data_IF_365771961550
#
_entry.id   IF_365771961550
#
_cell.length_a   1.000
_cell.length_b   1.000
_cell.length_c   1.000
_cell.angle_alpha   90.00
_cell.angle_beta   90.00
_cell.angle_gamma   90.00
#
_symmetry.space_group_name_H-M   'P 1'
#
loop_
_entity.id
_entity.type
_entity.pdbx_description
1 polymer ?
#
# COMPACT_ATOMS: atom_id res chain seq x y z
N UNK A 1 -15.73 9.17 8.17
CA UNK A 1 -15.03 9.73 7.40
C UNK A 1 -14.99 8.90 6.59
N UNK A 2 -14.67 7.37 5.58
CA UNK A 2 -14.36 6.71 4.82
C UNK A 2 -16.06 6.56 4.30
N UNK A 3 -16.50 6.71 4.85
CA UNK A 3 -18.26 6.30 4.28
C UNK A 3 -19.13 7.45 3.58
N UNK A 4 -18.60 8.82 4.08
CA UNK A 4 -19.17 9.85 3.35
C UNK A 4 -18.14 10.14 1.82
N UNK A 5 -16.86 9.53 1.88
CA UNK A 5 -15.98 9.39 0.49
C UNK A 5 -17.15 8.57 -0.34
N UNK A 6 -16.85 7.72 -0.08
CA UNK A 6 -17.55 6.43 -0.62
C UNK A 6 -19.09 6.61 -1.14
N UNK A 7 -19.75 7.53 -0.68
CA UNK A 7 -20.87 7.51 -1.00
C UNK A 7 -20.99 9.41 -1.95
N UNK A 8 -20.27 9.75 -2.05
CA UNK A 8 -19.25 11.22 -2.99
C UNK A 8 -18.97 10.59 -4.13
N UNK A 9 -18.32 9.72 -4.21
CA UNK A 9 -17.76 9.08 -5.50
C UNK A 9 -18.99 8.01 -6.06
N UNK A 10 -19.67 7.44 -5.53
CA UNK A 10 -21.24 6.44 -5.89
C UNK A 10 -21.94 7.77 -5.94
N UNK A 11 -22.14 8.51 -5.56
CA UNK A 11 -23.01 9.73 -6.31
C UNK A 11 -22.52 10.29 -7.65
N UNK A 12 -21.79 10.45 -7.38
CA UNK A 12 -20.97 11.39 -8.72
C UNK A 12 -20.86 10.14 -9.74
N UNK A 13 -20.58 8.62 -10.14
CA UNK A 13 -20.83 7.92 -11.03
C UNK A 13 -22.34 7.78 -11.44
N UNK A 14 -23.08 7.56 -10.60
CA UNK A 14 -24.47 7.52 -10.79
C UNK A 14 -25.10 8.57 -11.43
N UNK A 15 -25.00 9.81 -11.09
CA UNK A 15 -25.59 11.31 -11.37
C UNK A 15 -25.05 11.11 -12.90
N UNK A 16 -23.65 11.25 -13.67
CA UNK A 16 -23.09 11.10 -14.58
C UNK A 16 -23.77 10.37 -15.59
N UNK A 17 -23.47 8.73 -14.89
CA UNK A 17 -24.25 7.52 -15.89
C UNK A 17 -25.84 7.99 -16.02
N UNK A 18 -26.57 8.65 -15.16
CA UNK A 18 -28.29 9.53 -15.56
C UNK A 18 -28.11 10.14 -16.40
N UNK A 19 -26.88 11.38 -16.74
CA UNK A 19 -27.15 12.31 -17.94
C UNK A 19 -26.63 11.23 -18.76
N UNK A 20 -25.94 10.53 -18.69
CA UNK A 20 -25.21 9.88 -20.31
C UNK A 20 -26.16 9.37 -20.66
N UNK A 21 -27.17 8.69 -19.99
CA UNK A 21 -28.28 7.84 -20.04
C UNK A 21 -29.94 8.85 -20.39
N UNK A 22 -30.19 9.81 -20.03
CA UNK A 22 -31.26 10.31 -20.25
C UNK A 22 -31.48 11.73 -20.60
N UNK A 23 -30.18 12.10 -21.25
CA UNK A 23 -29.88 13.39 -21.71
C UNK A 23 -29.60 13.13 -23.25
N UNK A 24 -29.68 13.88 -24.19
CA UNK A 24 -29.38 13.81 -25.37
C UNK A 24 -27.87 14.78 -25.38
N UNK A 25 -26.44 13.73 -24.39
CA UNK A 25 -25.44 14.13 -24.86
C UNK A 25 -24.66 14.46 -25.79
N UNK A 26 -24.11 15.47 -26.40
CA UNK A 26 -22.64 15.34 -27.38
C UNK A 26 -21.79 14.37 -27.24
N UNK A 27 -21.06 14.11 -28.26
CA UNK A 27 -20.07 13.33 -28.03
C UNK A 27 -18.62 13.51 -26.94
N UNK A 28 -18.42 14.87 -27.31
CA UNK A 28 -17.49 15.49 -26.24
C UNK A 28 -18.08 15.48 -24.81
N UNK A 29 -19.19 15.64 -23.97
CA UNK A 29 -19.43 15.43 -23.13
C UNK A 29 -19.50 14.23 -22.55
N UNK A 30 -19.91 13.58 -23.26
CA UNK A 30 -19.85 11.80 -22.86
C UNK A 30 -18.61 11.67 -22.49
N UNK A 31 -17.53 12.19 -23.34
CA UNK A 31 -16.08 11.62 -22.74
C UNK A 31 -15.36 12.14 -22.12
N UNK A 32 -15.98 13.75 -21.63
CA UNK A 32 -15.96 14.88 -19.94
C UNK A 32 -16.86 13.65 -18.85
N UNK A 33 -17.88 13.24 -19.33
CA UNK A 33 -18.43 12.27 -18.11
C UNK A 33 -17.67 11.25 -17.87
N UNK A 34 -17.46 10.32 -18.75
CA UNK A 34 -16.90 9.17 -18.65
C UNK A 34 -15.36 9.09 -18.35
N UNK A 35 -14.85 10.55 -18.37
CA UNK A 35 -13.63 10.93 -17.60
C UNK A 35 -13.76 11.19 -15.69
N UNK A 36 -14.78 11.60 -15.14
CA UNK A 36 -15.39 11.71 -13.89
C UNK A 36 -15.78 10.33 -13.82
N UNK A 37 -16.57 9.63 -14.27
CA UNK A 37 -16.95 8.23 -13.87
C UNK A 37 -15.86 7.26 -13.43
N UNK A 38 -14.47 7.73 -14.62
CA UNK A 38 -13.05 7.01 -14.07
C UNK A 38 -12.75 7.06 -13.26
N UNK A 39 -12.62 8.47 -12.96
CA UNK A 39 -11.67 9.06 -11.93
C UNK A 39 -12.70 8.83 -10.56
N UNK A 40 -13.94 8.81 -10.27
CA UNK A 40 -14.56 8.70 -9.24
C UNK A 40 -14.55 6.54 -8.87
N UNK A 41 -14.88 5.73 -9.72
CA UNK A 41 -14.57 4.71 -9.60
C UNK A 41 -12.82 4.21 -9.04
N UNK A 42 -11.95 4.76 -9.73
CA UNK A 42 -10.45 4.44 -9.26
C UNK A 42 -10.48 5.24 -7.83
N UNK A 43 -10.91 6.47 -7.56
CA UNK A 43 -11.22 6.63 -5.64
C UNK A 43 -11.82 5.63 -5.24
N UNK A 44 -13.01 5.15 -5.52
CA UNK A 44 -13.75 4.13 -4.70
C UNK A 44 -12.97 2.73 -4.82
N UNK A 45 -12.26 2.32 -5.79
CA UNK A 45 -11.28 1.01 -5.27
C UNK A 45 -10.07 1.13 -4.66
N UNK A 46 -9.54 2.62 -4.34
CA UNK A 46 -8.84 3.06 -3.53
C UNK A 46 -8.89 2.86 -2.06
N UNK A 47 -10.23 3.37 -1.82
CA UNK A 47 -11.22 3.32 -0.53
C UNK A 47 -11.22 1.82 -0.03
N UNK A 48 -12.19 1.00 -1.04
CA UNK A 48 -12.22 -0.63 -0.80
C UNK A 48 -10.66 -1.07 -0.50
N UNK A 49 -9.86 -0.56 -0.71
CA UNK A 49 -8.61 -1.63 -0.69
C UNK A 49 -7.92 -1.16 0.85
N UNK A 50 -8.09 0.42 1.42
CA UNK A 50 -7.74 0.77 2.20
C UNK A 50 -8.63 0.56 3.12
N UNK A 51 -9.74 0.17 3.48
CA UNK A 51 -10.48 -0.56 4.01
C UNK A 51 -10.61 -2.33 4.36
N UNK A 52 -10.14 -2.44 3.31
CA UNK A 52 -9.77 -4.16 3.56
C UNK A 52 -8.24 -4.64 3.81
N UNK A 53 -7.58 -3.60 3.77
CA UNK A 53 -6.27 -3.39 4.70
C UNK A 53 -6.14 -3.38 6.38
N UNK A 54 -7.33 -2.72 6.72
CA UNK A 54 -7.54 -1.93 8.04
C UNK A 54 -7.93 -3.44 8.30
N UNK A 55 -9.26 -4.03 7.69
CA UNK A 55 -9.95 -5.20 7.94
C UNK A 55 -8.80 -6.39 8.16
N UNK A 56 -8.08 -6.44 7.50
CA UNK A 56 -6.44 -7.35 7.30
C UNK A 56 -6.19 -7.68 8.83
N UNK A 57 -6.10 -5.77 9.14
CA UNK A 57 -5.09 -5.94 10.69
C UNK A 57 -5.71 -6.67 12.17
N UNK A 58 -7.09 -6.05 11.72
CA UNK A 58 -8.18 -6.04 12.56
C UNK A 58 -8.51 -7.39 12.83
N UNK A 59 -8.29 -8.63 11.83
CA UNK A 59 -8.40 -9.94 11.79
C UNK A 59 -7.36 -10.50 12.42
N UNK A 60 -6.18 -9.85 12.49
CA UNK A 60 -4.91 -10.35 12.80
C UNK A 60 -4.44 -11.23 11.24
N UNK A 61 -4.97 -11.35 9.84
CA UNK A 61 -4.66 -11.65 8.89
C UNK A 61 -2.73 -10.77 9.01
N UNK A 62 -3.06 -9.42 9.01
CA UNK A 62 -1.66 -8.64 9.47
C UNK A 62 -1.11 -8.72 10.97
N UNK A 63 -0.27 -9.03 11.35
CA UNK A 63 0.19 -8.32 12.51
C UNK A 63 1.26 -7.90 12.98
N UNK A 64 1.77 -6.85 13.44
CA UNK A 64 2.43 -6.33 13.82
C UNK A 64 3.15 -5.93 15.23
N UNK A 65 3.90 -6.06 15.33
CA UNK A 65 4.98 -6.27 16.40
C UNK A 65 6.36 -5.29 17.08
N UNK A 66 6.47 -4.51 17.65
CA UNK A 66 7.74 -3.61 18.08
C UNK A 66 8.31 -4.51 19.51
N UNK A 67 9.78 -4.26 19.61
CA UNK A 67 10.31 -4.33 20.60
C UNK A 67 11.69 -3.90 20.74
N UNK A 68 12.75 -2.97 21.91
CA UNK A 68 13.33 -2.90 22.37
C UNK A 68 14.52 -4.28 22.13
N UNK A 69 15.32 -4.22 21.39
CA UNK A 69 16.26 -5.08 20.96
C UNK A 69 17.72 -4.63 21.03
N UNK A 70 18.42 -4.87 21.85
CA UNK A 70 20.39 -4.46 21.52
C UNK A 70 20.54 -3.17 21.13
N UNK A 71 19.54 -2.40 21.88
CA UNK A 71 19.69 -0.66 21.77
C UNK A 71 18.97 0.22 20.61
N UNK A 72 18.15 -0.80 19.86
CA UNK A 72 17.17 -0.44 18.67
C UNK A 72 15.74 -1.04 18.63
N UNK A 73 15.31 -0.20 18.24
CA UNK A 73 13.53 -0.55 17.96
C UNK A 73 13.41 -1.32 16.80
N UNK A 74 13.28 -2.46 16.79
CA UNK A 74 12.93 -3.89 16.16
C UNK A 74 11.32 -3.64 16.13
N UNK A 75 10.66 -3.47 14.10
CA UNK A 75 9.84 -3.83 14.38
C UNK A 75 9.25 -5.09 13.16
N UNK A 76 8.39 -5.55 12.89
CA UNK A 76 7.72 -6.81 12.62
C UNK A 76 6.60 -6.22 12.53
N UNK A 77 6.16 -7.15 11.06
CA UNK A 77 5.01 -7.05 10.08
C UNK A 77 5.45 -8.31 9.39
N UNK A 78 4.10 -9.20 9.86
CA UNK A 78 3.89 -10.13 9.29
C UNK A 78 2.41 -10.00 8.26
N UNK A 79 2.52 -10.90 7.39
CA UNK A 79 1.48 -10.75 6.46
C UNK A 79 1.16 -12.67 6.50
N UNK A 80 -0.18 -13.36 6.12
CA UNK A 80 -0.89 -14.67 5.79
C UNK A 80 -0.56 -14.58 3.85
N UNK A 81 -0.07 -13.56 3.63
CA UNK A 81 -0.13 -13.40 2.09
C UNK A 81 0.33 -15.08 1.36
N UNK A 82 0.80 -15.04 0.19
CA UNK A 82 0.87 -15.80 -0.64
C UNK A 82 2.58 -16.20 -0.61
N UNK A 83 3.15 -15.57 0.34
CA UNK A 83 4.81 -15.70 0.14
C UNK A 83 5.49 -14.98 -0.98
N UNK A 84 7.03 -14.93 -0.52
CA UNK A 84 7.73 -14.06 -1.48
C UNK A 84 8.82 -15.84 -2.26
N UNK A 85 9.31 -15.91 -3.22
CA UNK A 85 10.02 -17.15 -3.38
C UNK A 85 11.33 -16.70 -3.17
N UNK A 86 12.24 -17.47 -2.75
CA UNK A 86 13.68 -17.58 -2.41
C UNK A 86 14.12 -17.01 -3.22
N UNK A 87 14.28 -16.85 -4.63
CA UNK A 87 14.69 -16.49 -5.75
C UNK A 87 14.49 -14.15 -5.90
N UNK A 88 13.95 -14.21 -5.09
CA UNK A 88 12.88 -12.62 -5.23
C UNK A 88 13.46 -11.87 -4.27
N UNK A 89 13.35 -12.36 -2.98
CA UNK A 89 13.73 -12.01 -1.50
C UNK A 89 15.22 -10.85 -1.72
N UNK A 90 16.22 -11.31 -2.65
CA UNK A 90 16.85 -10.13 -2.38
C UNK A 90 17.11 -9.52 -3.55
N UNK A 91 15.85 -9.11 -4.04
CA UNK A 91 15.60 -7.99 -5.23
C UNK A 91 14.02 -7.34 -4.76
N UNK A 92 13.60 -7.82 -3.62
CA UNK A 92 12.27 -6.67 -3.57
C UNK A 92 12.77 -5.33 -3.29
N UNK A 93 13.43 -5.24 -2.41
CA UNK A 93 14.48 -3.75 -2.01
C UNK A 93 15.06 -3.09 -3.26
N UNK A 94 14.74 -3.32 -4.31
CA UNK A 94 15.42 -2.73 -5.99
C UNK A 94 14.43 -1.67 -6.18
N UNK A 95 14.79 -0.94 -6.87
CA UNK A 95 13.84 0.17 -7.54
C UNK A 95 13.23 -0.29 -8.20
N UNK A 96 11.68 -0.18 -8.76
CA UNK A 96 10.86 -1.18 -9.73
C UNK A 96 11.12 -2.33 -9.78
N UNK A 97 11.16 -3.32 -8.77
CA UNK A 97 11.22 -4.74 -8.99
C UNK A 97 10.13 -5.18 -8.19
N UNK A 98 9.22 -5.91 -9.20
CA UNK A 98 7.52 -5.95 -9.17
C UNK A 98 7.95 -8.22 -8.89
N UNK A 99 7.35 -8.06 -8.19
CA UNK A 99 7.05 -9.79 -7.95
C UNK A 99 5.23 -10.09 -8.29
N UNK A 100 5.32 -10.39 -9.50
CA UNK A 100 4.36 -11.00 -9.70
C UNK A 100 4.18 -12.30 -9.91
N UNK A 101 3.73 -12.77 -8.61
CA UNK A 101 3.06 -14.28 -8.45
C UNK A 101 2.34 -14.82 -9.59
N UNK A 102 2.48 -15.98 -9.91
CA UNK A 102 1.27 -16.61 -10.53
C UNK A 102 0.05 -16.86 -10.34
N UNK A 103 -0.15 -15.83 -10.46
CA UNK A 103 -2.26 -15.37 -10.06
C UNK A 103 -2.26 -14.07 -10.17
N UNK A 104 -2.92 -13.57 -11.33
CA UNK A 104 -3.60 -12.80 -11.44
C UNK A 104 -4.58 -11.74 -9.91
N UNK A 105 -3.11 -11.21 -9.59
CA UNK A 105 -4.08 -9.61 -9.33
C UNK A 105 -3.15 -8.80 -9.35
N UNK A 106 -2.79 -7.73 -10.14
CA UNK A 106 -1.52 -6.27 -10.01
C UNK A 106 -1.67 -5.77 -8.86
N UNK A 107 -1.11 -5.89 -7.95
CA UNK A 107 -0.96 -4.92 -6.68
C UNK A 107 -0.16 -3.53 -7.20
N UNK A 108 -1.24 -2.88 -7.33
CA UNK A 108 -1.63 -1.80 -7.78
C UNK A 108 -0.14 -0.84 -6.71
N UNK A 109 0.80 -0.41 -7.64
CA UNK A 109 1.96 0.33 -6.84
C UNK A 109 2.59 0.71 -8.19
N UNK A 110 4.07 1.61 -7.41
CA UNK A 110 4.95 1.70 -8.18
C UNK A 110 6.50 0.98 -8.37
N UNK A 111 6.19 0.00 -7.81
CA UNK A 111 7.20 -0.83 -6.92
C UNK A 111 8.71 -0.30 -6.10
N UNK A 112 8.06 1.37 -5.95
CA UNK A 112 9.02 2.15 -5.01
C UNK A 112 9.28 1.88 -3.36
N UNK A 113 8.08 1.36 -3.21
CA UNK A 113 7.67 1.40 -1.17
C UNK A 113 8.79 1.09 -0.95
N UNK A 114 9.08 -0.28 -0.90
CA UNK A 114 10.24 -0.62 -0.56
C UNK A 114 11.55 -0.56 -0.84
N UNK A 115 11.90 -0.02 -1.60
CA UNK A 115 12.83 1.07 -2.53
C UNK A 115 13.05 1.75 -0.91
N UNK A 116 11.94 2.77 -1.00
CA UNK A 116 12.10 4.17 0.10
C UNK A 116 11.95 3.24 1.27
N UNK A 117 11.09 2.43 1.82
CA UNK A 117 11.39 2.53 3.39
C UNK A 117 13.14 1.80 3.50
N UNK A 118 13.39 1.10 2.39
CA UNK A 118 14.74 0.23 3.12
C UNK A 118 15.93 2.09 2.95
N UNK A 119 15.92 2.77 1.75
CA UNK A 119 16.19 3.81 2.20
C UNK A 119 16.18 4.99 3.46
N UNK A 120 14.97 5.19 3.61
CA UNK A 120 14.42 5.89 4.93
C UNK A 120 15.49 4.42 6.29
N UNK A 121 15.11 3.77 6.49
CA UNK A 121 15.61 3.04 7.65
C UNK A 121 17.23 2.66 7.61
N UNK A 122 17.73 2.94 6.22
CA UNK A 122 19.30 3.21 6.24
C UNK A 122 19.89 4.75 6.80
N UNK A 123 19.47 5.64 6.26
CA UNK A 123 18.99 6.94 6.35
C UNK A 123 19.00 7.22 8.06
N UNK A 124 18.31 6.11 8.63
CA UNK A 124 18.16 6.06 10.30
C UNK A 124 19.40 4.97 10.73
N UNK A 125 20.46 5.03 10.13
CA UNK A 125 21.76 3.92 10.35
C UNK A 125 20.82 2.50 11.34
N UNK A 126 19.56 2.48 10.52
CA UNK A 126 18.85 0.98 10.48
C UNK A 126 19.47 -0.36 9.98
N UNK A 127 18.33 -1.42 10.01
CA UNK A 127 18.30 -2.46 8.39
C UNK A 127 17.03 -2.98 8.55
N UNK A 128 16.96 -3.09 7.05
CA UNK A 128 15.40 -3.69 6.90
C UNK A 128 15.51 -5.40 5.84
N UNK A 129 14.51 -6.07 6.30
CA UNK A 129 14.89 -7.50 6.14
C UNK A 129 13.52 -8.20 6.26
N UNK A 130 13.66 -9.46 4.88
CA UNK A 130 12.19 -10.03 5.07
C UNK A 130 12.42 -11.66 5.18
N UNK A 131 11.71 -12.02 6.16
CA UNK A 131 11.68 -13.62 6.30
C UNK A 131 10.45 -13.98 5.24
N UNK A 132 9.79 -15.09 4.18
CA UNK A 132 8.94 -15.38 3.58
C UNK A 132 9.57 -17.00 2.72
N UNK A 133 8.65 -17.32 2.89
CA UNK A 133 7.91 -18.68 2.06
C UNK A 133 7.04 -18.73 1.39
N UNK A 134 6.42 -19.02 0.31
CA UNK A 134 5.62 -19.46 -0.89
C UNK A 134 4.37 -20.14 -0.07
N UNK A 135 3.45 -19.46 -0.01
CA UNK A 135 1.93 -20.08 1.02
C UNK A 135 2.23 -20.17 2.15
N UNK A 136 3.46 -19.77 2.76
CA UNK A 136 3.26 -18.87 4.15
C UNK A 136 3.30 -17.76 4.74
N UNK A 137 3.17 -16.46 4.04
CA UNK A 137 3.49 -15.55 3.95
C UNK A 137 4.20 -14.50 4.26
N UNK A 138 4.50 -13.97 4.72
CA UNK A 138 5.92 -13.01 5.12
C UNK A 138 6.12 -12.40 5.87
N UNK A 139 7.13 -12.24 6.82
CA UNK A 139 7.40 -11.25 7.85
C UNK A 139 8.42 -10.29 7.49
N UNK A 140 7.98 -9.03 7.55
CA UNK A 140 8.91 -8.16 7.39
C UNK A 140 9.51 -7.68 8.68
N UNK A 141 10.91 -7.17 8.65
CA UNK A 141 11.33 -6.35 9.54
C UNK A 141 12.74 -5.57 9.51
N UNK A 142 12.55 -4.59 10.29
CA UNK A 142 13.23 -3.51 10.63
C UNK A 142 13.69 -3.18 11.72
N UNK A 143 14.61 -2.62 11.75
CA UNK A 143 15.52 -2.06 13.24
C UNK A 143 16.43 -0.33 13.03
N UNK A 144 15.81 0.34 13.65
CA UNK A 144 16.18 1.56 13.99
C UNK A 144 17.11 1.87 15.63
N UNK A 145 17.75 2.57 15.72
CA UNK A 145 18.42 2.45 16.90
C UNK A 145 17.54 3.70 17.75
N UNK A 146 17.46 3.44 18.87
CA UNK A 146 16.34 3.77 19.66
C UNK A 146 16.53 5.34 20.61
N UNK A 147 18.19 5.35 20.55
CA UNK A 147 18.37 6.66 20.56
C UNK A 147 18.47 7.62 19.52
N UNK A 148 17.64 8.69 19.51
CA UNK A 148 18.08 9.61 18.60
C UNK A 148 19.20 10.48 19.14
N UNK A 149 20.48 10.34 18.64
CA UNK A 149 21.55 11.48 18.58
C UNK A 149 20.84 12.89 17.96
N UNK A 150 20.35 13.15 19.06
CA UNK A 150 19.65 14.72 18.78
C UNK A 150 21.01 15.74 17.99
N UNK A 151 20.25 15.70 17.28
CA UNK A 151 21.23 16.97 16.15
C UNK A 151 21.51 17.94 16.93
N UNK A 152 22.83 17.88 16.91
CA UNK A 152 23.37 19.70 17.46
C UNK A 152 22.97 20.65 17.17
N UNK A 153 22.39 21.28 18.69
CA UNK A 153 21.70 22.44 18.97
C UNK A 153 22.74 23.58 18.58
N UNK A 154 23.09 24.11 17.43
CA UNK A 154 24.37 24.98 16.98
C UNK A 154 23.66 26.31 17.90
N UNK A 155 24.54 26.99 18.85
CA UNK A 155 24.56 28.02 19.59
C UNK A 155 24.66 29.10 18.81
#
# INVERSE_FOLDING_TARGET
>A
MVSHEFRTALAGIQGYTEVMTTEDVSTNEVKELAGDINADALRLNRLITEMLELDRIESGDIAVWSKLFEGNAEVSVEDQGQGIPPEFISRIFGRYERYEGAGKTQVVGTGLGLAIAQQIIQLHKGRIWVESAVGQGSTFRFTIPATAESGNKVA
#
